data_IF_158906956717
#
_entry.id   IF_158906956717
#
_cell.length_a   1.000
_cell.length_b   1.000
_cell.length_c   1.000
_cell.angle_alpha   90.00
_cell.angle_beta   90.00
_cell.angle_gamma   90.00
#
_symmetry.space_group_name_H-M   'P 1'
#
loop_
_entity.id
_entity.type
_entity.pdbx_description
1 polymer ?
#
# COMPACT_ATOMS: atom_id res chain seq x y z
N UNK A 1 45.82 -42.65 22.44
CA UNK A 1 44.62 -41.93 22.78
C UNK A 1 43.86 -42.21 22.93
N UNK A 2 43.01 -41.42 24.57
CA UNK A 2 42.01 -42.18 25.64
C UNK A 2 40.48 -42.15 24.86
N UNK A 3 39.69 -43.00 25.72
CA UNK A 3 38.21 -42.86 25.27
C UNK A 3 37.39 -41.38 25.26
N UNK A 4 38.27 -40.81 26.30
CA UNK A 4 37.87 -39.17 26.51
C UNK A 4 38.26 -38.21 25.70
N UNK A 5 39.59 -38.40 24.80
CA UNK A 5 39.94 -37.45 23.64
C UNK A 5 39.04 -37.87 22.62
N UNK A 6 38.87 -39.20 22.31
CA UNK A 6 37.85 -39.16 21.50
C UNK A 6 36.39 -38.48 21.07
N UNK A 7 35.56 -38.83 22.76
CA UNK A 7 34.13 -38.31 23.05
C UNK A 7 34.48 -36.92 22.94
N UNK A 8 35.31 -36.07 23.22
CA UNK A 8 35.90 -34.68 23.10
C UNK A 8 35.83 -34.23 21.69
N UNK A 9 36.15 -35.03 20.73
CA UNK A 9 36.59 -34.65 19.41
C UNK A 9 34.74 -34.82 18.43
N UNK A 10 34.71 -35.30 19.20
CA UNK A 10 32.87 -36.10 18.30
C UNK A 10 31.79 -35.32 18.99
N UNK A 11 32.60 -34.80 20.20
CA UNK A 11 30.74 -33.70 20.99
C UNK A 11 31.12 -32.48 20.61
N UNK A 12 32.64 -32.08 19.92
CA UNK A 12 33.55 -30.73 19.23
C UNK A 12 32.41 -30.99 17.99
N UNK A 13 32.91 -32.11 17.10
CA UNK A 13 32.64 -31.58 15.67
C UNK A 13 30.66 -31.71 15.92
N UNK A 14 30.08 -32.58 16.56
CA UNK A 14 28.48 -31.99 16.55
C UNK A 14 27.96 -30.69 17.11
N UNK A 15 28.61 -30.11 17.99
CA UNK A 15 28.52 -28.82 18.26
C UNK A 15 28.48 -27.74 17.42
N UNK A 16 29.65 -27.78 16.33
CA UNK A 16 30.07 -27.32 15.43
C UNK A 16 28.78 -27.12 14.15
N UNK A 17 28.25 -28.35 14.38
CA UNK A 17 27.29 -29.09 12.64
C UNK A 17 26.16 -28.42 13.43
N UNK A 18 25.55 -28.42 14.29
CA UNK A 18 24.26 -28.17 15.12
C UNK A 18 24.19 -26.30 15.46
N UNK A 19 25.63 -25.83 15.81
CA UNK A 19 25.77 -24.43 15.68
C UNK A 19 25.72 -23.50 14.29
N UNK A 20 26.49 -24.26 13.30
CA UNK A 20 26.58 -24.21 11.55
C UNK A 20 24.90 -24.35 11.32
N UNK A 21 24.29 -24.98 11.45
CA UNK A 21 22.76 -25.22 11.23
C UNK A 21 21.70 -23.97 11.58
N UNK A 22 21.97 -23.84 13.21
CA UNK A 22 21.00 -22.68 13.71
C UNK A 22 21.23 -21.73 13.08
N UNK A 23 22.95 -21.36 12.73
CA UNK A 23 23.39 -19.79 12.51
C UNK A 23 22.47 -19.91 10.57
N UNK A 24 22.38 -21.09 10.02
CA UNK A 24 22.22 -20.65 8.42
C UNK A 24 20.66 -20.97 8.64
N UNK A 25 19.89 -21.59 9.41
CA UNK A 25 18.39 -21.28 9.64
C UNK A 25 17.85 -19.88 9.99
N UNK A 26 18.89 -19.25 10.98
CA UNK A 26 18.45 -17.87 11.14
C UNK A 26 18.74 -16.86 10.22
N UNK A 27 20.22 -16.99 9.33
CA UNK A 27 20.47 -16.35 8.38
C UNK A 27 19.62 -16.40 7.22
N UNK A 28 18.93 -17.68 7.03
CA UNK A 28 17.63 -17.71 5.86
C UNK A 28 16.38 -17.02 6.42
N UNK A 29 15.72 -17.43 7.62
CA UNK A 29 14.81 -16.62 8.17
C UNK A 29 14.99 -14.50 8.00
N UNK A 30 16.29 -14.37 8.59
CA UNK A 30 16.65 -13.27 8.87
C UNK A 30 16.54 -12.49 7.64
N UNK A 31 17.29 -13.41 6.21
CA UNK A 31 16.64 -12.32 5.16
C UNK A 31 15.65 -12.70 4.26
N UNK A 32 14.66 -13.55 4.48
CA UNK A 32 13.57 -13.58 3.94
C UNK A 32 12.72 -12.27 4.88
N UNK A 33 12.74 -11.66 5.73
CA UNK A 33 12.03 -10.74 6.47
C UNK A 33 12.85 -9.56 5.98
N UNK A 34 14.19 -9.63 5.12
CA UNK A 34 14.52 -7.81 4.30
C UNK A 34 14.29 -8.00 3.10
N UNK A 35 13.38 -9.20 2.27
CA UNK A 35 13.00 -9.32 1.33
C UNK A 35 11.27 -8.30 1.04
N UNK A 36 10.62 -8.65 2.28
CA UNK A 36 8.97 -8.48 2.11
C UNK A 36 8.94 -7.33 1.66
N UNK A 37 9.49 -6.29 2.49
CA UNK A 37 9.71 -4.81 2.45
C UNK A 37 9.95 -4.01 1.36
N UNK A 38 10.94 -4.66 0.24
CA UNK A 38 10.90 -4.57 -1.11
C UNK A 38 9.64 -5.37 -2.02
N UNK A 39 8.83 -6.11 -1.58
CA UNK A 39 7.82 -6.70 -2.03
C UNK A 39 6.28 -5.97 -1.86
N UNK A 40 6.23 -5.25 -0.82
CA UNK A 40 5.14 -4.53 -0.30
C UNK A 40 5.29 -3.22 -1.24
N UNK A 41 6.46 -2.34 -1.14
CA UNK A 41 7.27 -1.31 -2.34
C UNK A 41 7.17 -2.08 -3.50
N UNK A 42 7.19 -2.82 -4.42
CA UNK A 42 6.63 -3.44 -5.38
C UNK A 42 5.50 -3.21 -5.85
N UNK A 43 4.40 -3.72 -4.67
CA UNK A 43 3.04 -3.85 -4.75
C UNK A 43 2.25 -2.35 -4.93
N UNK A 44 3.06 -1.61 -4.32
CA UNK A 44 2.65 -0.29 -4.27
C UNK A 44 2.49 0.46 -5.10
N UNK A 45 4.08 0.46 -5.98
CA UNK A 45 4.44 1.14 -7.34
C UNK A 45 3.89 0.13 -8.34
N UNK A 46 3.44 -0.84 -8.03
CA UNK A 46 2.49 -1.44 -9.64
C UNK A 46 1.39 -0.53 -9.36
N UNK A 47 0.27 -0.33 -7.83
CA UNK A 47 -0.77 0.48 -8.12
C UNK A 47 -0.71 1.30 -8.25
N UNK A 48 0.63 2.57 -7.90
CA UNK A 48 0.65 3.32 -8.39
C UNK A 48 0.70 3.60 -10.25
N UNK A 49 1.16 2.73 -10.71
CA UNK A 49 1.13 2.55 -12.24
C UNK A 49 -0.28 2.59 -12.65
N UNK A 50 -0.91 1.49 -11.79
CA UNK A 50 -2.09 1.21 -12.35
C UNK A 50 -2.70 2.71 -12.68
N UNK A 51 -2.82 3.19 -11.88
CA UNK A 51 -3.95 4.61 -11.74
C UNK A 51 -3.52 5.55 -12.33
N UNK A 52 -2.00 6.00 -12.80
CA UNK A 52 -1.20 6.43 -13.51
C UNK A 52 -1.69 6.34 -15.26
N UNK A 53 -1.75 5.25 -15.36
CA UNK A 53 -2.02 4.75 -16.59
C UNK A 53 -2.96 3.16 -17.15
N UNK A 54 -3.49 2.83 -16.40
CA UNK A 54 -4.25 1.51 -16.66
C UNK A 54 -5.89 2.14 -16.40
N UNK A 55 -6.29 3.10 -15.83
CA UNK A 55 -7.21 3.56 -15.33
C UNK A 55 -7.30 4.85 -16.46
N UNK A 56 -8.75 4.54 -16.96
CA UNK A 56 -9.17 5.55 -18.14
C UNK A 56 -10.05 6.48 -17.87
N UNK A 57 -9.14 7.74 -17.95
CA UNK A 57 -9.84 9.24 -17.24
C UNK A 57 -10.36 10.08 -18.42
N UNK A 58 -11.41 10.40 -18.30
CA UNK A 58 -11.66 11.60 -18.92
C UNK A 58 -11.03 12.53 -20.00
N UNK A 59 -10.86 12.85 -21.00
CA UNK A 59 -10.17 13.59 -21.46
C UNK A 59 -10.43 15.10 -21.50
N UNK A 60 -11.47 15.73 -20.06
CA UNK A 60 -12.05 16.58 -19.63
C UNK A 60 -11.19 16.77 -18.70
N UNK A 61 -10.30 16.01 -18.08
CA UNK A 61 -9.89 15.96 -16.22
C UNK A 61 -7.96 16.22 -16.55
N UNK A 62 -8.19 17.22 -15.42
CA UNK A 62 -6.67 17.24 -15.76
C UNK A 62 -5.66 16.42 -13.87
N UNK A 63 -4.86 16.04 -14.27
CA UNK A 63 -4.34 15.63 -12.98
C UNK A 63 -3.84 16.70 -12.20
N UNK A 64 -3.85 16.95 -11.00
CA UNK A 64 -3.47 17.85 -9.91
C UNK A 64 -2.59 17.61 -8.81
N UNK A 65 -2.67 16.52 -8.19
CA UNK A 65 -1.69 15.76 -7.19
C UNK A 65 -2.00 14.12 -7.22
N UNK A 66 -0.93 13.75 -7.17
CA UNK A 66 -1.29 12.20 -7.02
C UNK A 66 -0.40 11.66 -5.18
N UNK A 67 -1.09 10.90 -4.54
CA UNK A 67 -1.19 10.44 -3.27
C UNK A 67 -0.39 8.75 -3.56
N UNK A 68 0.32 8.20 -2.33
CA UNK A 68 0.44 6.93 -1.95
C UNK A 68 0.78 6.59 -0.11
N UNK A 69 -0.07 5.78 0.04
CA UNK A 69 -0.03 5.03 1.77
C UNK A 69 0.49 4.04 1.52
N UNK A 70 1.20 3.46 2.05
CA UNK A 70 1.68 1.72 3.08
C UNK A 70 1.89 2.12 4.46
N UNK A 71 0.78 1.41 5.11
CA UNK A 71 1.43 1.04 6.65
C UNK A 71 -0.24 1.13 7.50
N UNK A 72 -0.09 0.07 8.60
CA UNK A 72 -1.38 0.45 9.35
C UNK A 72 -1.79 1.45 10.39
N UNK A 73 -1.83 2.30 10.02
CA UNK A 73 -2.46 4.03 10.48
C UNK A 73 -3.73 3.69 10.80
N UNK A 74 -4.32 3.24 9.60
CA UNK A 74 -5.78 3.54 9.13
C UNK A 74 -6.70 2.08 9.88
N UNK A 75 -6.07 1.13 10.56
CA UNK A 75 -6.73 -0.28 10.53
C UNK A 75 -6.17 -0.33 11.69
N UNK A 76 -7.15 -0.60 12.78
CA UNK A 76 -6.67 -1.30 14.31
C UNK A 76 -6.13 -2.53 13.94
N UNK A 77 -5.80 -3.54 13.15
CA UNK A 77 -5.43 -4.57 13.15
C UNK A 77 -3.87 -4.75 12.73
N UNK A 78 -3.20 -6.02 12.89
CA UNK A 78 -1.94 -6.07 12.59
C UNK A 78 -1.95 -6.76 10.90
N UNK A 79 -2.34 -5.37 10.42
CA UNK A 79 -3.19 -5.37 8.93
C UNK A 79 -2.17 -4.27 7.87
N UNK A 80 -1.60 -4.50 7.00
CA UNK A 80 -0.79 -3.39 6.09
C UNK A 80 -1.90 -2.88 4.93
N UNK A 81 -2.28 -1.72 4.98
CA UNK A 81 -3.05 -1.17 4.08
C UNK A 81 -1.87 -0.20 2.88
N UNK A 82 -2.56 -0.79 1.35
CA UNK A 82 -2.21 0.05 0.19
C UNK A 82 -3.00 0.95 -0.60
N UNK A 83 -2.84 2.03 -0.46
CA UNK A 83 -3.63 2.93 -0.89
C UNK A 83 -2.98 4.08 -2.08
N UNK A 84 -3.23 4.27 -3.09
CA UNK A 84 -2.90 5.19 -4.25
C UNK A 84 -4.35 5.89 -4.95
N UNK A 85 -3.96 6.99 -5.01
CA UNK A 85 -4.91 8.16 -5.48
C UNK A 85 -4.36 9.34 -6.46
N UNK A 86 -5.11 9.94 -6.72
CA UNK A 86 -5.06 10.95 -7.95
C UNK A 86 -6.09 12.16 -7.50
N UNK A 87 -5.56 13.32 -7.51
CA UNK A 87 -6.63 14.05 -7.09
C UNK A 87 -6.41 14.80 -8.43
N UNK A 88 -7.42 15.39 -9.30
CA UNK A 88 -7.93 15.55 -10.59
C UNK A 88 -8.80 16.45 -10.81
N UNK A 89 -9.48 17.43 -11.56
CA UNK A 89 -10.23 18.35 -11.64
C UNK A 89 -10.57 18.28 -13.18
N UNK A 90 -12.35 18.76 -13.33
CA UNK A 90 -12.96 18.71 -14.72
C UNK A 90 -13.88 19.51 -14.69
N UNK A 91 -14.46 19.70 -15.86
CA UNK A 91 -15.51 21.49 -15.96
C UNK A 91 -16.68 20.55 -16.55
N UNK A 92 -16.98 18.81 -16.44
CA UNK A 92 -17.79 17.51 -16.41
C UNK A 92 -18.76 17.89 -15.19
N UNK A 93 -19.88 17.63 -15.75
CA UNK A 93 -20.72 17.11 -14.42
C UNK A 93 -20.48 16.36 -13.75
N UNK A 94 -21.10 16.32 -12.29
CA UNK A 94 -20.45 14.85 -11.43
C UNK A 94 -21.55 13.58 -11.91
N UNK A 95 -22.62 13.89 -12.35
CA UNK A 95 -23.13 12.84 -12.97
C UNK A 95 -22.76 12.40 -13.88
N UNK A 96 -22.18 12.76 -15.25
CA UNK A 96 -21.38 12.60 -15.92
C UNK A 96 -19.97 11.84 -15.43
N UNK A 97 -19.37 12.44 -14.95
CA UNK A 97 -17.97 12.28 -14.13
C UNK A 97 -18.23 10.95 -13.34
N UNK A 98 -18.75 10.62 -12.82
CA UNK A 98 -19.56 9.12 -11.84
C UNK A 98 -19.52 8.04 -12.83
N UNK A 99 -20.25 8.17 -13.75
CA UNK A 99 -20.79 7.36 -14.99
C UNK A 99 -19.77 6.67 -15.43
N UNK A 100 -18.83 7.43 -15.94
CA UNK A 100 -17.21 7.21 -16.31
C UNK A 100 -16.60 6.27 -15.80
N UNK A 101 -16.86 6.10 -14.56
CA UNK A 101 -16.08 5.25 -13.55
C UNK A 101 -16.65 4.02 -13.06
N UNK A 102 -18.22 4.16 -13.53
CA UNK A 102 -19.41 3.25 -12.78
C UNK A 102 -17.98 1.86 -12.84
N UNK A 103 -18.44 0.54 -12.31
CA UNK A 103 -17.85 -0.20 -12.30
C UNK A 103 -16.26 -0.88 -12.78
N UNK A 104 -15.54 0.46 -13.24
CA UNK A 104 -14.31 0.59 -13.01
C UNK A 104 -13.53 -0.40 -12.63
N UNK A 105 -12.02 -1.33 -13.19
CA UNK A 105 -11.47 -2.00 -12.29
C UNK A 105 -10.21 -2.29 -13.13
N UNK A 106 -9.18 -2.02 -12.32
CA UNK A 106 -8.18 -2.51 -12.89
C UNK A 106 -7.44 -3.90 -12.29
N UNK A 107 -6.28 -4.55 -13.49
CA UNK A 107 -5.66 -5.72 -13.10
C UNK A 107 -4.67 -5.31 -13.04
N UNK A 108 -3.93 -5.88 -12.05
CA UNK A 108 -2.99 -5.42 -11.06
C UNK A 108 -1.92 -6.75 -11.64
N UNK A 109 -0.55 -6.86 -11.70
CA UNK A 109 0.06 -7.91 -11.57
C UNK A 109 0.32 -8.08 -10.24
N UNK A 110 0.57 -9.60 -9.85
CA UNK A 110 0.77 -9.89 -8.06
C UNK A 110 -0.42 -9.75 -7.31
N UNK A 111 -1.82 -9.02 -7.44
CA UNK A 111 -2.99 -9.43 -7.19
C UNK A 111 -4.01 -9.64 -7.78
N UNK A 112 -4.27 -11.30 -6.71
CA UNK A 112 -5.49 -12.17 -7.61
C UNK A 112 -6.63 -11.51 -7.85
N UNK A 113 -7.04 -11.07 -7.19
CA UNK A 113 -8.25 -9.80 -7.83
C UNK A 113 -8.48 -8.77 -8.26
N UNK A 114 -9.16 -8.39 -9.51
CA UNK A 114 -9.52 -6.96 -10.19
C UNK A 114 -10.07 -5.81 -9.23
N UNK A 115 -8.79 -5.19 -9.21
CA UNK A 115 -9.01 -3.99 -7.75
C UNK A 115 -10.57 -2.94 -8.52
N UNK A 116 -10.98 -2.43 -7.32
CA UNK A 116 -11.50 -1.62 -7.89
C UNK A 116 -11.80 0.44 -8.09
N UNK A 117 -11.82 0.66 -8.90
CA UNK A 117 -11.60 2.58 -8.95
C UNK A 117 -12.60 2.90 -7.84
N UNK A 118 -12.32 3.77 -7.24
CA UNK A 118 -13.18 4.48 -6.37
C UNK A 118 -13.05 6.18 -6.69
N UNK A 119 -14.08 6.52 -6.83
CA UNK A 119 -14.24 7.77 -7.08
C UNK A 119 -14.46 8.76 -5.95
N UNK A 120 -14.05 9.56 -5.46
CA UNK A 120 -14.84 10.42 -4.31
C UNK A 120 -14.91 11.78 -4.79
N UNK A 121 -15.97 12.67 -4.78
CA UNK A 121 -15.89 14.16 -5.06
C UNK A 121 -15.36 14.92 -4.00
N UNK A 122 -14.86 15.84 -4.04
CA UNK A 122 -14.25 16.90 -3.25
C UNK A 122 -14.97 18.04 -2.99
N UNK A 123 -15.89 18.02 -1.99
CA UNK A 123 -17.02 19.50 -1.86
C UNK A 123 -17.01 19.45 -0.85
N UNK A 124 -17.62 20.56 0.82
CA UNK A 124 -17.31 20.91 1.36
C UNK A 124 -18.38 19.52 2.01
N UNK A 125 -19.49 18.65 1.72
CA UNK A 125 -20.07 17.73 2.27
C UNK A 125 -19.03 16.50 2.15
N UNK A 126 -18.22 16.30 1.72
CA UNK A 126 -18.05 15.11 1.56
C UNK A 126 -17.32 14.23 2.96
N UNK A 127 -18.32 13.58 3.23
CA UNK A 127 -18.13 12.21 4.09
C UNK A 127 -16.99 11.26 4.03
N UNK A 128 -15.84 11.56 4.10
CA UNK A 128 -14.86 10.49 4.02
C UNK A 128 -14.94 9.28 5.13
N UNK A 129 -14.83 8.02 5.31
CA UNK A 129 -14.49 7.33 5.59
C UNK A 129 -13.88 7.17 6.75
N UNK A 130 -14.17 7.08 7.91
CA UNK A 130 -13.11 7.89 9.54
C UNK A 130 -12.28 6.33 8.94
N UNK A 131 -11.16 7.04 9.28
CA UNK A 131 -10.02 5.53 9.51
C UNK A 131 -9.78 5.15 8.08
N UNK A 132 -9.51 6.14 7.03
CA UNK A 132 -8.78 5.95 5.52
C UNK A 132 -7.76 6.87 5.41
N UNK A 133 -6.71 6.58 4.33
CA UNK A 133 -5.77 7.58 4.02
C UNK A 133 -6.51 8.48 2.83
N UNK A 134 -7.41 8.46 2.13
CA UNK A 134 -8.46 9.21 1.78
C UNK A 134 -8.66 10.98 2.49
N UNK A 135 -8.90 10.69 3.50
CA UNK A 135 -9.60 11.51 4.34
C UNK A 135 -8.19 12.76 4.46
N UNK A 136 -6.88 11.95 4.76
CA UNK A 136 -6.12 12.88 4.92
C UNK A 136 -5.90 13.57 3.10
N UNK A 137 -5.67 13.08 2.46
CA UNK A 137 -5.00 13.27 1.81
C UNK A 137 -6.32 14.51 1.05
N UNK A 138 -7.69 14.73 1.27
CA UNK A 138 -8.68 15.59 1.14
C UNK A 138 -8.43 16.44 2.03
N UNK A 139 -8.30 16.50 2.80
CA UNK A 139 -7.55 17.55 4.42
C UNK A 139 -6.30 18.45 3.93
N UNK A 140 -5.57 17.75 3.64
CA UNK A 140 -3.85 18.79 2.97
C UNK A 140 -4.51 19.26 1.71
N UNK A 141 -5.65 18.26 0.56
CA UNK A 141 -5.73 19.38 -0.70
C UNK A 141 -6.22 20.46 -0.01
N UNK A 142 -8.04 20.66 0.48
CA UNK A 142 -8.54 21.27 0.68
C UNK A 142 -7.80 22.96 1.66
N UNK A 143 -6.74 22.43 2.26
CA UNK A 143 -6.31 23.29 3.08
C UNK A 143 -5.23 24.34 2.00
N UNK A 144 -4.76 23.38 1.10
CA UNK A 144 -4.05 24.27 0.05
C UNK A 144 -4.27 24.83 -1.02
N UNK A 145 -5.61 24.59 -1.32
CA UNK A 145 -6.28 24.51 -2.96
C UNK A 145 -7.46 25.36 -2.52
N UNK A 146 -8.07 26.49 -3.04
CA UNK A 146 -9.23 27.29 -3.03
C UNK A 146 -9.99 26.52 -3.64
N UNK A 147 -11.08 25.58 -3.19
CA UNK A 147 -11.84 24.33 -4.39
C UNK A 147 -12.95 25.51 -4.40
N UNK A 148 -13.23 26.53 -3.98
CA UNK A 148 -14.38 27.69 -4.30
C UNK A 148 -14.77 28.00 -5.78
N UNK A 149 -13.66 27.60 -7.18
CA UNK A 149 -13.89 28.07 -8.10
C UNK A 149 -15.26 27.66 -9.11
N UNK A 150 -16.25 28.34 -8.91
CA UNK A 150 -17.19 28.36 -9.86
C UNK A 150 -17.06 27.61 -11.51
N UNK A 151 -17.53 26.26 -11.38
CA UNK A 151 -17.45 25.63 -12.88
C UNK A 151 -16.28 24.38 -12.69
N UNK A 152 -15.55 24.56 -11.85
CA UNK A 152 -14.27 23.00 -11.42
C UNK A 152 -14.65 22.29 -10.35
N UNK A 153 -14.66 20.97 -10.83
CA UNK A 153 -15.08 20.12 -9.87
C UNK A 153 -13.64 19.29 -9.87
N UNK A 154 -13.44 19.43 -8.49
CA UNK A 154 -11.56 18.20 -8.00
C UNK A 154 -12.93 17.31 -7.42
N UNK A 155 -11.94 15.93 -7.70
CA UNK A 155 -12.16 14.85 -7.27
C UNK A 155 -11.20 14.06 -7.23
N UNK A 156 -10.89 12.93 -6.04
CA UNK A 156 -10.03 11.82 -5.91
C UNK A 156 -10.63 10.67 -6.95
N UNK A 157 -9.56 9.89 -8.02
CA UNK A 157 -9.93 9.03 -8.27
C UNK A 157 -8.76 8.24 -7.18
N UNK A 158 -9.20 6.46 -6.64
CA UNK A 158 -7.94 6.16 -5.70
C UNK A 158 -8.90 4.51 -5.95
N UNK A 159 -7.09 4.05 -5.33
CA UNK A 159 -7.26 2.64 -5.65
C UNK A 159 -6.87 2.13 -3.85
N UNK A 160 -7.39 0.70 -3.44
CA UNK A 160 -7.68 0.75 -1.99
C UNK A 160 -7.63 -1.04 -2.24
N UNK A 161 -6.84 -0.88 -1.20
CA UNK A 161 -5.95 -3.06 -0.68
C UNK A 161 -6.03 -2.76 0.72
N UNK A 162 -6.92 -3.26 1.75
CA UNK A 162 -6.65 -3.32 3.11
C UNK A 162 -6.00 -4.79 3.48
N UNK A 163 -5.84 -4.96 4.62
CA UNK A 163 -5.99 -6.94 5.12
C UNK A 163 -4.77 -7.37 4.39
N UNK A 164 -3.33 -6.50 3.96
CA UNK A 164 -2.49 -7.05 3.55
C UNK A 164 -1.38 -7.72 4.96
N UNK A 165 -0.75 -9.01 4.91
CA UNK A 165 0.36 -9.61 5.59
C UNK A 165 1.00 -8.18 6.34
N UNK A 166 1.51 -8.00 7.49
CA UNK A 166 2.58 -6.60 8.14
C UNK A 166 4.03 -7.63 8.32
N UNK A 167 3.81 -8.77 8.40
CA UNK A 167 5.35 -9.36 7.98
C UNK A 167 6.13 -8.89 7.53
N UNK A 168 7.32 -8.53 7.85
CA UNK A 168 8.45 -8.12 7.45
C UNK A 168 8.40 -6.44 6.44
N UNK A 169 7.57 -5.84 7.03
CA UNK A 169 7.97 -4.68 6.95
C UNK A 169 7.41 -3.75 8.17
N UNK A 170 8.54 -2.87 8.32
CA UNK A 170 8.41 -2.67 9.40
C UNK A 170 7.46 -1.27 9.37
N UNK A 171 6.84 -0.62 8.38
CA UNK A 171 6.04 0.26 8.03
C UNK A 171 4.67 0.07 8.20
N UNK A 172 4.19 -1.51 8.49
CA UNK A 172 3.55 -2.04 8.57
C UNK A 172 3.14 -2.43 9.76
N UNK A 173 4.03 -2.40 11.05
CA UNK A 173 3.80 -2.66 12.33
C UNK A 173 4.08 -1.17 13.16
N UNK A 174 3.86 0.01 12.69
CA UNK A 174 3.53 1.10 13.13
C UNK A 174 1.80 1.33 13.60
N UNK A 175 1.46 0.97 14.58
CA UNK A 175 0.03 0.81 15.26
C UNK A 175 0.61 2.39 15.72
N UNK A 176 -0.53 2.90 15.06
CA UNK A 176 -1.56 4.04 15.90
C UNK A 176 -1.28 4.07 17.09
N UNK A 177 -0.33 4.91 17.80
CA UNK A 177 -0.35 5.25 19.53
C UNK A 177 -1.70 6.25 19.46
#
# INVERSE_FOLDING_TARGET
MTLFEQGKKVFNSTAKIIFSVTLSIVIIIGSAFFLTAPLHTLSLWRMERAVASSIQHPAETSLVERFSFLGSRYIDDAECTYAVGEIRSTNLSIQELLSRYENNTVSIFGFTRRMPVYVLIIDEETLTPIGEPTRDWIDDFVERFNTNEADIIYYLVYLYEPGRSDIGDYRCLEQGL
#
